data_IF_751482722427
#
_entry.id   IF_751482722427
#
_cell.length_a   1.000
_cell.length_b   1.000
_cell.length_c   1.000
_cell.angle_alpha   90.00
_cell.angle_beta   90.00
_cell.angle_gamma   90.00
#
_symmetry.space_group_name_H-M   'P 1'
#
loop_
_entity.id
_entity.type
_entity.pdbx_description
1 polymer ?
#
# COMPACT_ATOMS: atom_id res chain seq x y z
N UNK A 1 -15.24 -3.12 -25.78
CA UNK A 1 -14.09 -3.49 -25.06
C UNK A 1 -13.43 -4.40 -25.40
N UNK A 2 -11.58 -4.46 -25.17
CA UNK A 2 -10.77 -5.11 -26.05
C UNK A 2 -10.36 -6.19 -25.51
N UNK A 3 -9.98 -5.86 -24.00
CA UNK A 3 -9.47 -7.32 -23.17
C UNK A 3 -9.62 -6.62 -21.79
N UNK A 4 -9.95 -7.51 -20.67
CA UNK A 4 -10.15 -6.80 -19.10
C UNK A 4 -9.40 -8.25 -18.85
N UNK A 5 -8.65 -7.84 -17.41
CA UNK A 5 -7.67 -8.63 -16.82
C UNK A 5 -8.07 -8.29 -15.13
N UNK A 6 -8.88 -9.41 -14.73
CA UNK A 6 -9.30 -9.28 -13.34
C UNK A 6 -8.13 -9.50 -11.89
N UNK A 7 -8.19 -8.59 -11.09
CA UNK A 7 -6.80 -8.99 -10.19
C UNK A 7 -7.53 -9.24 -8.80
N UNK A 8 -8.84 -9.35 -8.87
CA UNK A 8 -8.87 -9.79 -7.44
C UNK A 8 -10.46 -10.75 -8.14
N UNK A 9 -11.26 -11.49 -7.75
CA UNK A 9 -12.71 -12.46 -7.82
C UNK A 9 -13.44 -12.32 -6.88
N UNK A 10 -14.49 -11.54 -7.24
CA UNK A 10 -15.37 -11.15 -6.26
C UNK A 10 -14.69 -10.16 -5.00
N UNK A 11 -14.57 -9.09 -5.03
CA UNK A 11 -13.78 -8.34 -3.77
C UNK A 11 -14.61 -8.35 -2.77
N UNK A 12 -14.53 -8.57 -1.77
CA UNK A 12 -14.61 -8.04 -0.24
C UNK A 12 -13.98 -7.29 0.51
N UNK A 13 -12.62 -7.02 0.75
CA UNK A 13 -11.68 -6.44 1.18
C UNK A 13 -11.09 -4.70 1.03
N UNK A 14 -11.94 -4.42 -0.21
CA UNK A 14 -11.66 -2.83 -0.82
C UNK A 14 -10.26 -2.63 -1.08
N UNK A 15 -10.07 -4.11 -2.09
CA UNK A 15 -8.77 -4.28 -3.01
C UNK A 15 -9.24 -3.94 -4.47
N UNK A 16 -9.37 -2.75 -5.06
CA UNK A 16 -9.29 -2.25 -5.57
C UNK A 16 -8.02 -2.22 -6.57
N UNK A 17 -7.89 -1.11 -7.78
CA UNK A 17 -6.52 -1.11 -8.55
C UNK A 17 -6.66 0.17 -8.28
N UNK A 18 -6.22 0.88 -7.50
CA UNK A 18 -6.43 2.49 -7.78
C UNK A 18 -5.17 3.01 -8.19
N UNK A 19 -3.82 2.40 -8.26
CA UNK A 19 -3.00 2.88 -8.95
C UNK A 19 -2.69 3.14 -10.77
N UNK A 20 -2.47 4.23 -11.47
CA UNK A 20 -2.70 3.92 -12.78
C UNK A 20 -1.46 3.15 -13.26
N UNK A 21 -1.78 2.28 -14.47
CA UNK A 21 -0.77 1.58 -15.25
C UNK A 21 0.56 2.11 -15.77
N UNK A 22 1.64 1.49 -15.66
CA UNK A 22 2.57 1.73 -16.88
C UNK A 22 3.08 1.49 -17.63
N UNK A 23 2.68 2.24 -18.73
CA UNK A 23 2.95 1.91 -20.06
C UNK A 23 4.93 1.41 -20.59
N UNK A 24 4.98 0.38 -21.06
CA UNK A 24 6.23 0.57 -21.67
C UNK A 24 6.78 -0.83 -22.55
N UNK A 25 7.67 -0.68 -23.05
CA UNK A 25 8.19 -1.68 -23.60
C UNK A 25 9.47 -2.65 -23.02
N UNK A 26 8.77 -4.00 -22.52
CA UNK A 26 10.23 -4.79 -21.86
C UNK A 26 10.40 -5.57 -22.73
N UNK A 27 12.44 -5.91 -22.46
CA UNK A 27 13.11 -6.79 -23.16
C UNK A 27 12.46 -8.33 -22.26
N UNK A 28 12.11 -8.74 -23.05
CA UNK A 28 11.83 -10.22 -22.19
C UNK A 28 12.22 -11.45 -22.98
N UNK A 29 12.84 -12.22 -22.54
CA UNK A 29 13.72 -13.32 -23.38
C UNK A 29 13.85 -12.70 -24.89
N UNK A 30 15.10 -11.95 -24.84
CA UNK A 30 15.57 -10.72 -25.97
C UNK A 30 14.53 -10.20 -27.17
N UNK A 31 13.32 -10.49 -26.44
CA UNK A 31 11.93 -9.55 -27.09
C UNK A 31 11.54 -8.37 -26.84
N UNK A 32 11.05 -7.44 -27.75
CA UNK A 32 10.45 -5.92 -27.09
C UNK A 32 8.85 -6.53 -26.58
N UNK A 33 8.27 -6.10 -25.83
CA UNK A 33 7.34 -6.43 -25.29
C UNK A 33 6.18 -5.70 -25.43
N UNK A 34 5.02 -4.93 -25.59
CA UNK A 34 4.06 -3.69 -25.40
C UNK A 34 3.92 -4.32 -23.97
N UNK A 35 4.31 -3.44 -23.44
CA UNK A 35 4.02 -3.91 -21.43
C UNK A 35 3.00 -3.11 -20.77
N UNK A 36 2.58 -3.63 -20.24
CA UNK A 36 1.43 -2.95 -18.74
C UNK A 36 2.46 -3.00 -17.59
N UNK A 37 2.48 -2.39 -16.91
CA UNK A 37 2.79 -2.65 -15.14
C UNK A 37 1.95 -2.31 -14.27
N UNK A 38 0.98 -3.27 -13.41
CA UNK A 38 -0.09 -3.01 -12.70
C UNK A 38 0.11 -2.95 -11.29
N UNK A 39 0.40 -2.08 -10.65
CA UNK A 39 0.55 -2.46 -9.09
C UNK A 39 -0.96 -2.49 -8.23
N UNK A 40 -0.94 -3.42 -7.44
CA UNK A 40 -2.65 -3.45 -6.63
C UNK A 40 -2.35 -3.21 -5.37
N UNK A 41 -3.72 -3.29 -4.87
CA UNK A 41 -3.46 -2.97 -2.98
C UNK A 41 -3.08 -4.51 -2.09
N UNK A 42 -3.31 -5.88 -3.08
CA UNK A 42 -3.25 -7.14 -2.40
C UNK A 42 -1.58 -7.42 -2.25
N UNK A 43 -0.92 -6.73 -3.59
CA UNK A 43 0.73 -6.54 -3.53
C UNK A 43 1.34 -7.24 -5.41
N UNK A 44 0.29 -7.94 -5.41
CA UNK A 44 0.66 -8.39 -6.56
C UNK A 44 0.82 -7.52 -7.65
N UNK A 45 1.84 -7.73 -8.35
CA UNK A 45 1.85 -6.90 -10.01
C UNK A 45 2.30 -7.62 -10.85
N UNK A 46 0.98 -7.19 -11.55
CA UNK A 46 0.72 -8.04 -12.85
C UNK A 46 1.39 -7.29 -14.27
N UNK A 47 2.11 -7.91 -14.66
CA UNK A 47 2.92 -7.47 -15.96
C UNK A 47 2.62 -8.00 -17.36
N UNK A 48 1.59 -7.06 -18.25
CA UNK A 48 0.88 -7.67 -19.17
C UNK A 48 0.82 -7.49 -20.50
N UNK A 49 0.90 -8.17 -21.58
CA UNK A 49 0.89 -7.56 -23.00
C UNK A 49 -0.10 -6.54 -23.23
N UNK A 50 0.00 -4.94 -23.06
CA UNK A 50 -0.87 -4.23 -23.37
C UNK A 50 -1.89 -4.11 -24.48
N UNK A 51 -1.54 -5.37 -25.35
CA UNK A 51 -2.42 -5.37 -26.40
C UNK A 51 -3.38 -6.18 -26.32
N UNK A 52 -3.16 -7.23 -25.26
CA UNK A 52 -4.32 -8.56 -25.68
C UNK A 52 -4.65 -8.51 -24.21
N UNK A 53 -4.04 -8.14 -22.58
CA UNK A 53 -4.42 -8.60 -21.64
C UNK A 53 -4.28 -9.70 -20.68
N UNK A 54 -2.80 -10.56 -21.98
CA UNK A 54 -2.61 -11.59 -21.19
C UNK A 54 -1.65 -11.58 -20.53
N UNK A 55 -0.91 -12.10 -19.52
CA UNK A 55 0.10 -12.00 -18.75
C UNK A 55 1.41 -12.64 -19.15
N UNK A 56 2.62 -11.53 -19.03
CA UNK A 56 3.81 -11.85 -19.49
C UNK A 56 4.50 -12.73 -18.53
N UNK A 57 4.61 -12.22 -17.14
CA UNK A 57 4.97 -12.99 -16.11
C UNK A 57 3.76 -14.01 -15.69
N UNK A 58 3.87 -14.91 -14.93
CA UNK A 58 3.18 -16.31 -14.37
C UNK A 58 2.03 -15.56 -13.49
N UNK A 59 0.91 -15.94 -14.05
CA UNK A 59 0.02 -16.01 -12.90
C UNK A 59 -0.47 -17.26 -12.49
N UNK A 60 -1.21 -17.39 -11.50
CA UNK A 60 -1.85 -19.32 -10.73
C UNK A 60 -3.25 -18.08 -10.00
N UNK A 61 -4.02 -19.40 -10.31
CA UNK A 61 -5.04 -19.23 -9.03
C UNK A 61 -4.61 -19.83 -7.74
N UNK A 62 -4.79 -19.28 -6.69
CA UNK A 62 -4.89 -19.40 -5.12
C UNK A 62 -5.50 -19.83 -4.67
N UNK A 63 -5.98 -20.86 -3.79
CA UNK A 63 -7.30 -20.98 -3.10
C UNK A 63 -7.83 -19.85 -2.23
N UNK A 64 -8.75 -19.69 -2.25
CA UNK A 64 -9.20 -18.62 -0.97
C UNK A 64 -10.53 -19.23 -0.25
N UNK A 65 -10.70 -18.85 1.13
CA UNK A 65 -11.46 -19.59 2.09
C UNK A 65 -12.82 -18.77 1.27
N UNK A 66 -14.47 -19.44 1.63
CA UNK A 66 -15.49 -18.99 0.93
C UNK A 66 -15.86 -18.54 2.63
N UNK A 67 -17.14 -17.18 2.26
CA UNK A 67 -17.81 -16.87 3.22
C UNK A 67 -18.69 -17.55 3.93
N UNK A 68 -18.94 -17.02 5.07
CA UNK A 68 -20.13 -18.01 5.53
C UNK A 68 -21.35 -16.67 6.01
N UNK A 69 -20.89 -15.52 5.52
CA UNK A 69 -22.44 -14.30 5.91
C UNK A 69 -23.52 -15.03 4.78
N UNK A 70 -24.51 -15.14 5.11
CA UNK A 70 -25.97 -15.32 4.43
C UNK A 70 -26.09 -14.69 3.09
N UNK A 71 -26.52 -15.25 2.20
CA UNK A 71 -26.72 -14.07 0.88
C UNK A 71 -25.28 -13.30 -0.18
N UNK A 72 -24.31 -13.50 0.93
CA UNK A 72 -23.10 -13.54 0.13
C UNK A 72 -21.92 -14.84 -0.13
N UNK A 73 -20.95 -14.54 -1.30
CA UNK A 73 -20.11 -15.55 -1.40
C UNK A 73 -18.95 -15.26 -1.70
N UNK A 74 -17.62 -15.58 -1.56
CA UNK A 74 -16.59 -15.46 -1.94
C UNK A 74 -16.18 -16.41 -2.97
N UNK A 75 -15.34 -16.25 -4.29
CA UNK A 75 -14.88 -16.57 -5.23
C UNK A 75 -13.81 -17.74 -4.52
N UNK A 76 -13.90 -18.55 -4.85
CA UNK A 76 -12.93 -19.78 -4.22
C UNK A 76 -11.36 -20.08 -4.60
N UNK A 77 -10.97 -19.26 -5.89
CA UNK A 77 -9.81 -18.69 -5.93
C UNK A 77 -9.18 -17.07 -6.26
N UNK A 78 -8.34 -16.74 -6.24
CA UNK A 78 -8.18 -15.50 -6.53
C UNK A 78 -7.05 -15.57 -7.50
N UNK A 79 -6.49 -14.70 -8.29
CA UNK A 79 -5.48 -14.36 -9.03
C UNK A 79 -3.65 -14.11 -8.23
N UNK A 80 -2.94 -14.91 -8.63
CA UNK A 80 -1.16 -14.46 -8.10
C UNK A 80 -0.47 -14.55 -9.07
N UNK A 81 0.32 -12.88 -8.78
CA UNK A 81 1.37 -12.94 -9.83
C UNK A 81 2.56 -13.59 -9.42
N UNK A 82 3.26 -13.94 -9.80
CA UNK A 82 4.94 -14.51 -9.53
C UNK A 82 5.79 -13.10 -9.06
N UNK A 83 5.26 -12.16 -9.37
CA UNK A 83 5.91 -11.16 -9.27
C UNK A 83 5.25 -10.39 -7.71
N UNK A 84 5.68 -10.59 -6.59
CA UNK A 84 4.34 -10.16 -5.96
C UNK A 84 5.12 -9.51 -4.70
N UNK A 85 4.73 -8.81 -4.01
CA UNK A 85 4.94 -7.78 -2.35
C UNK A 85 3.74 -8.36 -1.01
N UNK A 86 2.72 -9.04 -2.04
CA UNK A 86 1.93 -9.70 -0.87
C UNK A 86 3.11 -10.41 0.30
N UNK A 87 2.56 -10.14 1.70
CA UNK A 87 3.13 -10.52 2.74
C UNK A 87 2.91 -12.28 3.31
N UNK A 88 3.20 -12.51 3.81
CA UNK A 88 2.76 -14.11 4.36
C UNK A 88 2.05 -13.75 5.55
N UNK A 89 1.32 -14.72 5.96
CA UNK A 89 0.07 -14.77 6.52
C UNK A 89 0.52 -14.64 8.67
N UNK A 90 -0.02 -13.77 8.64
CA UNK A 90 0.25 -13.06 10.38
C UNK A 90 0.30 -14.32 11.20
N UNK A 91 0.92 -14.46 12.09
CA UNK A 91 0.80 -15.19 13.16
C UNK A 91 1.47 -14.64 14.51
N UNK A 92 0.84 -15.27 15.76
CA UNK A 92 1.37 -14.74 17.21
C UNK A 92 2.87 -14.32 17.23
N UNK A 93 3.61 -14.53 16.45
CA UNK A 93 5.41 -14.56 16.06
C UNK A 93 5.26 -12.79 15.81
N UNK A 94 4.50 -12.60 14.91
CA UNK A 94 4.59 -11.37 13.99
C UNK A 94 3.74 -9.95 14.71
N UNK A 95 3.45 -10.46 15.95
CA UNK A 95 2.63 -9.22 16.91
C UNK A 95 3.92 -8.55 18.22
N UNK A 96 3.33 -7.16 17.87
CA UNK A 96 4.28 -6.29 18.14
C UNK A 96 3.52 -5.22 19.66
N UNK A 97 4.39 -4.59 20.11
CA UNK A 97 3.49 -3.93 21.37
C UNK A 97 5.18 -2.64 21.88
N UNK A 98 4.64 -1.81 21.92
CA UNK A 98 5.45 -1.26 23.27
C UNK A 98 6.24 -1.81 24.72
N UNK A 99 5.12 -2.77 25.27
CA UNK A 99 5.39 -3.75 25.94
C UNK A 99 5.56 -5.00 25.99
N UNK A 100 5.70 -6.13 26.69
CA UNK A 100 5.45 -7.50 27.08
C UNK A 100 3.61 -7.29 26.80
N UNK A 101 3.51 -6.42 27.91
CA UNK A 101 1.63 -6.79 27.98
C UNK A 101 0.63 -6.28 26.68
N UNK A 102 1.46 -5.24 26.23
CA UNK A 102 0.95 -4.71 25.05
C UNK A 102 1.42 -5.53 23.98
N UNK A 103 2.27 -6.36 23.19
CA UNK A 103 2.91 -7.52 22.70
C UNK A 103 1.75 -8.66 23.08
N UNK A 104 1.50 -8.58 24.21
CA UNK A 104 0.26 -10.05 25.01
C UNK A 104 -1.05 -9.33 24.18
N UNK A 105 -1.79 -8.74 24.65
CA UNK A 105 -2.86 -7.89 24.08
C UNK A 105 -2.81 -8.24 22.40
N UNK A 106 -2.29 -7.99 21.67
CA UNK A 106 -2.22 -7.73 20.16
C UNK A 106 -2.06 -9.44 19.56
N UNK A 107 -1.57 -10.24 20.47
CA UNK A 107 -1.52 -12.10 19.95
C UNK A 107 -3.02 -12.43 20.71
N UNK A 108 -3.52 -11.87 21.67
CA UNK A 108 -5.28 -12.70 22.15
C UNK A 108 -6.02 -11.77 21.18
N UNK A 109 -5.75 -10.47 21.12
CA UNK A 109 -7.01 -10.29 19.85
C UNK A 109 -7.21 -10.90 18.53
N UNK A 110 -5.47 -11.49 17.71
CA UNK A 110 -5.36 -12.06 17.26
C UNK A 110 -5.93 -13.27 16.98
N UNK A 111 -5.77 -13.77 17.92
CA UNK A 111 -6.38 -14.98 17.87
C UNK A 111 -8.32 -15.09 18.26
N UNK A 112 -8.77 -14.37 18.78
CA UNK A 112 -10.13 -13.76 18.74
C UNK A 112 -10.60 -13.36 17.61
N UNK A 113 -10.01 -13.25 16.35
CA UNK A 113 -10.37 -12.81 15.48
C UNK A 113 -10.77 -13.78 14.34
N UNK A 114 -11.40 -13.94 13.17
CA UNK A 114 -11.15 -14.89 12.04
C UNK A 114 -10.27 -14.22 11.10
N UNK A 115 -9.11 -15.21 11.14
CA UNK A 115 -7.88 -15.39 10.39
C UNK A 115 -7.43 -16.84 9.79
N UNK A 116 -8.19 -16.69 8.29
CA UNK A 116 -7.14 -17.88 7.51
C UNK A 116 -6.21 -17.39 6.30
N UNK A 117 -5.69 -16.49 6.68
CA UNK A 117 -4.56 -15.56 5.66
C UNK A 117 -5.35 -14.51 4.73
N UNK A 118 -4.39 -13.95 3.98
CA UNK A 118 -5.39 -12.51 3.10
C UNK A 118 -6.39 -12.50 2.50
N UNK A 119 -6.93 -13.53 2.00
CA UNK A 119 -8.53 -13.33 1.52
C UNK A 119 -9.76 -13.83 2.89
N UNK A 120 -9.53 -13.81 3.69
CA UNK A 120 -10.23 -14.21 5.05
C UNK A 120 -11.05 -13.18 4.60
N UNK A 121 -12.93 -13.93 4.52
CA UNK A 121 -13.65 -12.87 3.93
C UNK A 121 -14.01 -12.60 5.14
N UNK A 122 -14.57 -11.04 5.45
CA UNK A 122 -15.37 -9.91 6.31
C UNK A 122 -16.80 -11.08 6.84
N UNK A 123 -16.92 -11.22 7.94
CA UNK A 123 -18.05 -12.03 8.65
C UNK A 123 -18.64 -10.99 10.39
N UNK A 124 -19.38 -11.18 10.72
CA UNK A 124 -20.03 -10.22 11.78
C UNK A 124 -19.35 -11.03 13.30
N UNK A 125 -18.24 -11.57 13.11
CA UNK A 125 -17.40 -11.47 13.80
C UNK A 125 -16.39 -11.14 12.78
N UNK A 126 -15.13 -10.15 13.88
CA UNK A 126 -13.89 -9.39 14.06
C UNK A 126 -13.25 -10.36 12.98
N UNK A 127 -12.40 -9.74 12.06
CA UNK A 127 -11.47 -10.50 10.59
C UNK A 127 -10.79 -9.62 11.06
N UNK A 128 -9.22 -10.23 10.41
CA UNK A 128 -8.34 -9.10 10.07
C UNK A 128 -8.00 -9.44 8.54
N UNK A 129 -7.88 -8.43 7.92
CA UNK A 129 -7.20 -8.21 6.56
C UNK A 129 -5.64 -7.79 6.36
N UNK A 130 -5.10 -8.90 5.86
CA UNK A 130 -3.65 -8.54 6.15
C UNK A 130 -3.07 -9.13 4.16
N UNK A 131 -2.51 -8.19 3.79
CA UNK A 131 -2.76 -6.96 3.45
C UNK A 131 -3.76 -5.97 3.75
N UNK A 132 -4.41 -5.41 4.35
CA UNK A 132 -5.44 -3.96 4.95
C UNK A 132 -5.77 -3.16 3.62
N UNK A 133 -6.64 -3.18 3.77
CA UNK A 133 -7.70 -2.19 2.82
C UNK A 133 -6.46 -0.25 2.26
N UNK A 134 -5.68 -0.13 3.27
CA UNK A 134 -4.43 1.06 2.72
C UNK A 134 -4.04 -0.04 1.22
N UNK A 135 -3.92 -1.37 1.16
CA UNK A 135 -3.30 -2.07 0.10
C UNK A 135 -1.44 -2.03 0.42
N UNK A 136 -0.91 -3.08 -0.37
CA UNK A 136 0.51 -2.95 -0.58
C UNK A 136 0.88 -1.54 -1.58
N UNK A 137 0.69 -1.45 -2.83
CA UNK A 137 0.62 -0.50 -3.36
C UNK A 137 -1.04 0.28 -3.64
N UNK A 138 -0.70 1.28 -3.77
CA UNK A 138 -2.29 2.58 -3.84
C UNK A 138 -2.03 3.47 -4.43
N UNK A 139 -2.95 4.62 -4.47
CA UNK A 139 -3.04 5.67 -5.28
C UNK A 139 -1.27 6.37 -6.00
N UNK A 140 -0.34 6.51 -4.92
CA UNK A 140 0.96 6.39 -5.34
C UNK A 140 1.22 5.76 -6.76
N UNK A 141 1.17 4.76 -7.20
CA UNK A 141 1.34 3.83 -7.77
C UNK A 141 3.08 3.11 -7.39
N UNK A 142 3.60 3.36 -9.31
CA UNK A 142 5.14 2.78 -9.00
C UNK A 142 5.54 3.88 -9.94
N UNK A 143 6.95 4.09 -10.07
CA UNK A 143 7.83 4.30 -11.06
C UNK A 143 8.48 3.41 -11.89
N UNK A 144 8.92 3.68 -13.33
CA UNK A 144 9.56 2.49 -14.14
C UNK A 144 10.52 3.42 -14.42
N UNK A 145 12.12 2.86 -14.99
CA UNK A 145 12.87 3.51 -15.60
C UNK A 145 12.73 2.84 -16.65
N UNK A 146 12.31 3.17 -18.41
CA UNK A 146 12.23 2.60 -19.52
C UNK A 146 14.01 2.28 -20.08
N UNK A 147 14.65 2.80 -19.82
CA UNK A 147 15.98 2.41 -20.28
C UNK A 147 16.82 1.14 -18.87
N UNK A 148 17.04 1.22 -17.93
CA UNK A 148 17.24 0.32 -17.20
C UNK A 148 15.98 -0.88 -16.74
N UNK A 149 14.74 -0.74 -16.99
CA UNK A 149 13.76 -2.01 -17.17
C UNK A 149 13.58 -1.66 -15.59
N UNK A 150 13.78 -0.98 -14.79
CA UNK A 150 13.64 -1.22 -12.91
C UNK A 150 12.77 -0.38 -12.89
N UNK A 151 11.47 -1.31 -12.11
CA UNK A 151 10.49 -0.47 -11.51
C UNK A 151 10.83 -0.17 -10.10
N UNK A 152 10.56 0.98 -9.25
CA UNK A 152 10.69 1.53 -7.86
C UNK A 152 9.25 1.70 -7.51
N UNK A 153 9.03 1.03 -6.33
CA UNK A 153 7.49 1.36 -5.82
C UNK A 153 8.01 1.16 -3.91
N UNK A 154 6.80 1.39 -3.42
CA UNK A 154 7.11 1.92 -1.96
C UNK A 154 5.67 1.29 -1.46
N UNK A 155 6.13 -0.38 -1.29
CA UNK A 155 4.91 -1.45 -0.53
C UNK A 155 5.01 -0.80 1.24
N UNK A 156 3.12 -0.92 1.28
CA UNK A 156 2.70 -0.82 2.42
C UNK A 156 2.38 -2.05 3.43
N UNK A 157 2.73 -2.50 4.63
CA UNK A 157 1.86 -3.75 5.22
C UNK A 157 1.59 -3.15 6.77
N UNK A 158 0.28 -2.77 6.12
CA UNK A 158 -0.45 -2.70 7.57
C UNK A 158 -2.05 -3.34 7.66
N UNK A 159 -2.44 -4.34 8.54
CA UNK A 159 -3.11 -5.22 9.17
C UNK A 159 -4.54 -4.16 9.44
N UNK A 160 -5.42 -4.55 9.07
CA UNK A 160 -7.30 -3.80 9.32
C UNK A 160 -7.61 -5.08 9.89
N UNK A 161 -8.79 -4.20 10.30
CA UNK A 161 -10.17 -5.35 11.04
C UNK A 161 -11.02 -4.98 10.17
N UNK A 162 -12.14 -6.09 9.54
CA UNK A 162 -13.22 -5.82 9.23
C UNK A 162 -14.49 -6.54 10.33
N UNK A 163 -15.55 -5.67 10.47
CA UNK A 163 -16.62 -6.18 11.12
C UNK A 163 -17.89 -6.02 10.64
N UNK A 164 -18.89 -7.25 10.34
CA UNK A 164 -20.22 -6.53 9.62
C UNK A 164 -21.17 -6.45 10.84
N UNK A 165 -21.83 -5.18 10.37
CA UNK A 165 -22.95 -5.42 11.25
C UNK A 165 -24.49 -4.92 10.53
N UNK A 166 -25.52 -6.84 10.44
CA UNK A 166 -26.37 -6.85 10.03
C UNK A 166 -27.56 -5.76 10.23
N UNK A 167 -27.72 -4.75 8.88
CA UNK A 167 -29.03 -3.83 9.11
C UNK A 167 -30.63 -4.35 9.30
N UNK A 168 -31.29 -3.93 9.61
CA UNK A 168 -32.69 -3.88 9.31
C UNK A 168 -33.42 -4.12 8.37
N UNK A 169 -33.11 -2.49 8.02
CA UNK A 169 -33.32 -1.64 7.22
C UNK A 169 -32.02 -1.25 5.83
N UNK A 170 -32.18 -2.02 4.90
CA UNK A 170 -30.90 -1.60 3.71
C UNK A 170 -31.01 -0.22 3.44
N UNK A 171 -32.07 0.55 3.30
CA UNK A 171 -32.17 1.83 2.47
C UNK A 171 -31.80 2.80 3.45
N UNK A 172 -32.06 2.33 5.00
CA UNK A 172 -31.94 3.94 5.89
C UNK A 172 -30.41 3.75 6.14
N UNK A 173 -29.93 4.94 6.73
CA UNK A 173 -28.55 5.43 7.38
C UNK A 173 -29.14 5.01 8.62
N UNK A 174 -28.75 3.45 9.27
CA UNK A 174 -29.36 3.50 10.57
C UNK A 174 -27.78 3.16 11.74
N UNK A 175 -27.11 2.24 11.24
CA UNK A 175 -26.10 2.24 12.00
C UNK A 175 -24.71 3.28 12.28
N UNK A 176 -24.65 4.61 11.01
CA UNK A 176 -23.98 5.63 11.11
C UNK A 176 -24.98 6.93 11.58
N UNK A 177 -26.43 6.82 11.82
CA UNK A 177 -26.82 7.81 12.44
C UNK A 177 -26.76 8.22 13.87
N UNK A 178 -25.65 8.80 14.66
CA UNK A 178 -25.74 9.34 15.86
C UNK A 178 -24.35 9.47 16.47
N UNK A 179 -23.27 9.45 15.83
CA UNK A 179 -22.01 9.69 16.33
C UNK A 179 -21.24 8.59 16.23
N UNK A 180 -21.08 7.52 15.40
CA UNK A 180 -19.85 6.97 15.34
C UNK A 180 -18.89 6.89 13.81
N UNK A 181 -18.36 7.26 13.40
CA UNK A 181 -17.54 7.77 12.08
C UNK A 181 -16.91 6.19 11.45
N UNK A 182 -17.25 5.11 12.51
CA UNK A 182 -16.54 3.94 12.20
C UNK A 182 -17.51 2.89 11.20
N UNK A 183 -18.75 3.20 10.89
CA UNK A 183 -19.44 2.25 10.22
C UNK A 183 -19.62 2.85 8.42
N UNK A 184 -18.76 2.26 7.61
CA UNK A 184 -19.94 1.91 6.23
C UNK A 184 -20.39 1.58 5.82
N UNK A 185 -21.89 2.53 5.67
CA UNK A 185 -23.32 1.87 5.55
C UNK A 185 -23.17 2.50 3.34
N UNK A 186 -23.50 1.00 2.88
CA UNK A 186 -24.12 0.91 1.79
C UNK A 186 -25.26 1.29 1.68
N UNK A 187 -26.42 2.06 0.45
CA UNK A 187 -27.20 1.99 -0.11
C UNK A 187 -28.18 0.53 -0.29
N UNK A 188 -29.13 -0.13 0.24
CA UNK A 188 -29.14 -1.43 -0.05
C UNK A 188 -28.51 -2.89 0.12
N UNK A 189 -27.64 -2.30 0.72
CA UNK A 189 -26.48 -3.22 1.18
C UNK A 189 -27.18 -3.94 2.61
N UNK A 190 -27.02 -5.47 2.96
CA UNK A 190 -27.60 -6.22 3.91
C UNK A 190 -26.66 -6.11 5.23
N UNK A 191 -25.88 -5.31 4.91
CA UNK A 191 -24.74 -5.08 6.20
C UNK A 191 -24.10 -3.78 6.00
N UNK A 192 -23.89 -3.20 7.10
CA UNK A 192 -22.73 -1.84 7.40
C UNK A 192 -21.55 -2.69 7.56
N UNK A 193 -19.96 -2.33 7.56
CA UNK A 193 -18.79 -2.61 8.13
C UNK A 193 -18.68 -1.55 8.51
N UNK A 194 -17.33 -2.15 9.43
CA UNK A 194 -16.56 -1.64 10.43
C UNK A 194 -15.24 -1.85 10.25
N UNK A 195 -14.41 -0.69 9.25
CA UNK A 195 -12.68 -0.61 9.09
C UNK A 195 -11.99 0.03 10.09
N UNK A 196 -11.20 -0.95 10.35
CA UNK A 196 -10.42 0.21 11.23
C UNK A 196 -8.59 -0.69 11.62
N UNK A 197 -7.68 0.51 11.71
CA UNK A 197 -6.38 -0.60 11.65
C UNK A 197 -6.36 -1.48 12.72
N UNK A 198 -5.44 -2.04 12.68
CA UNK A 198 -5.26 -3.17 13.78
C UNK A 198 -4.05 -2.87 15.02
N UNK A 199 -4.99 -1.95 15.65
CA UNK A 199 -4.02 -1.31 16.74
C UNK A 199 -4.10 -2.23 18.20
N UNK A 200 -3.32 -1.60 19.14
CA UNK A 200 -3.09 -2.25 20.86
C UNK A 200 -4.28 -0.56 21.08
N UNK A 201 -4.34 -1.46 22.32
CA UNK A 201 -5.03 -0.21 23.05
C UNK A 201 -4.29 1.31 23.54
N UNK A 202 -2.46 1.27 23.06
CA UNK A 202 -1.80 2.61 23.28
C UNK A 202 -2.40 3.10 21.74
N UNK A 203 -3.12 2.50 21.20
CA UNK A 203 -3.06 3.25 19.27
C UNK A 203 -1.88 2.80 18.46
N UNK A 204 -0.81 1.51 18.70
CA UNK A 204 0.16 1.04 17.99
C UNK A 204 -0.36 0.19 17.28
N UNK A 205 -0.05 -0.01 16.11
CA UNK A 205 0.29 -1.14 14.96
C UNK A 205 0.67 -2.59 15.76
N UNK A 206 -0.50 -3.84 16.03
CA UNK A 206 -0.50 -4.87 16.66
C UNK A 206 0.72 -5.43 15.79
N UNK A 207 0.88 -5.10 14.52
CA UNK A 207 1.71 -5.77 13.60
C UNK A 207 3.47 -5.58 13.82
N UNK A 208 4.31 -6.53 13.78
CA UNK A 208 5.61 -5.94 14.20
C UNK A 208 6.54 -5.23 12.31
N UNK A 209 7.03 -3.55 13.06
CA UNK A 209 7.96 -3.18 11.68
C UNK A 209 8.47 -4.41 10.96
N UNK A 210 9.13 -3.92 9.53
CA UNK A 210 8.36 -2.89 9.01
C UNK A 210 6.83 -2.90 8.48
N UNK A 211 6.34 -1.06 8.55
CA UNK A 211 4.85 -1.27 8.23
C UNK A 211 4.95 -0.34 6.40
N UNK A 212 6.45 -0.07 6.40
CA UNK A 212 6.39 0.18 5.15
C UNK A 212 7.94 0.20 4.18
N UNK A 213 8.16 -0.35 3.16
CA UNK A 213 9.08 -0.60 2.79
C UNK A 213 9.56 0.55 0.98
N UNK A 214 10.83 1.15 0.47
CA UNK A 214 10.71 0.87 -0.98
C UNK A 214 11.92 0.05 -1.47
N UNK A 215 11.24 -0.61 -2.09
CA UNK A 215 11.49 -1.66 -3.22
C UNK A 215 12.15 -1.27 -4.53
N UNK A 216 13.39 -1.93 -5.20
CA UNK A 216 13.56 -1.96 -6.65
C UNK A 216 13.15 -3.62 -7.67
N UNK A 217 12.61 -3.30 -8.29
CA UNK A 217 12.51 -4.27 -8.90
C UNK A 217 13.07 -4.65 -10.65
N UNK A 218 13.72 -5.90 -10.82
CA UNK A 218 14.18 -5.64 -12.63
C UNK A 218 12.59 -6.53 -13.24
N UNK A 219 12.06 -5.62 -13.99
CA UNK A 219 10.58 -6.21 -14.99
C UNK A 219 10.82 -7.10 -15.92
N UNK A 220 12.28 -7.42 -16.14
CA UNK A 220 12.71 -8.56 -17.15
C UNK A 220 12.27 -9.93 -16.59
N UNK A 221 12.97 -9.79 -15.39
CA UNK A 221 13.18 -11.36 -14.54
C UNK A 221 11.73 -11.75 -13.84
N UNK A 222 11.54 -9.91 -13.05
CA UNK A 222 10.54 -9.93 -12.48
C UNK A 222 10.76 -10.35 -10.86
N UNK A 223 12.11 -10.04 -10.46
CA UNK A 223 13.13 -10.24 -9.36
C UNK A 223 13.21 -9.13 -8.60
N UNK A 224 13.08 -9.10 -7.33
CA UNK A 224 13.54 -8.19 -6.62
C UNK A 224 14.73 -7.45 -6.40
N UNK A 225 15.29 -6.53 -6.66
CA UNK A 225 16.74 -6.40 -6.85
C UNK A 225 17.08 -6.00 -5.99
N UNK A 226 16.12 -5.57 -4.82
CA UNK A 226 16.21 -4.56 -3.32
C UNK A 226 15.22 -4.07 -2.55
N UNK A 227 15.33 -4.37 -1.34
CA UNK A 227 14.17 -3.83 -0.61
C UNK A 227 14.65 -2.89 0.76
N UNK A 228 14.18 -1.91 0.84
CA UNK A 228 14.71 -1.51 2.27
C UNK A 228 13.42 -0.69 3.14
N UNK A 229 14.01 -1.02 4.48
CA UNK A 229 12.45 0.16 5.19
C UNK A 229 12.93 1.53 4.88
N UNK A 230 11.44 1.95 5.19
CA UNK A 230 11.13 3.27 4.12
C UNK A 230 10.68 4.35 5.65
N UNK A 231 11.15 5.43 5.56
CA UNK A 231 10.64 6.64 6.45
C UNK A 231 11.19 5.60 8.27
N UNK A 232 10.70 7.13 9.09
CA UNK A 232 11.04 7.06 10.37
C UNK A 232 9.74 7.17 11.21
N UNK A 233 9.65 6.51 12.45
CA UNK A 233 8.47 7.40 13.36
C UNK A 233 8.79 8.24 14.39
N UNK A 234 9.29 9.28 13.75
CA UNK A 234 9.52 10.38 14.62
C UNK A 234 8.49 11.45 14.37
N UNK A 235 7.39 11.47 14.03
CA UNK A 235 6.55 12.24 13.75
C UNK A 235 4.98 11.53 14.33
N UNK A 236 5.31 10.49 14.49
CA UNK A 236 3.90 9.31 14.83
C UNK A 236 4.27 9.13 16.42
N UNK A 237 5.43 9.51 17.30
CA UNK A 237 5.61 9.42 18.15
C UNK A 237 5.15 11.07 19.31
N UNK A 238 4.61 10.89 20.49
CA UNK A 238 4.58 12.00 21.44
C UNK A 238 5.93 13.32 21.33
N UNK A 239 5.47 14.55 21.02
CA UNK A 239 6.43 15.73 20.62
C UNK A 239 7.56 15.94 21.25
N UNK A 240 7.69 15.36 22.96
CA UNK A 240 8.61 15.15 23.92
C UNK A 240 9.54 14.19 23.71
N UNK A 241 9.28 13.59 22.57
CA UNK A 241 10.32 12.64 22.44
C UNK A 241 10.34 12.43 20.88
N UNK A 242 10.89 12.89 19.76
CA UNK A 242 11.10 13.06 18.83
C UNK A 242 12.21 12.18 17.76
N UNK A 243 12.13 10.63 18.38
CA UNK A 243 13.08 9.78 17.82
C UNK A 243 13.38 8.93 16.18
N UNK A 244 13.99 9.58 15.67
CA UNK A 244 13.52 9.07 14.01
C UNK A 244 13.85 7.98 14.23
N UNK A 245 13.34 6.60 14.58
CA UNK A 245 13.68 5.23 14.52
C UNK A 245 13.75 4.86 13.25
N UNK A 246 14.36 4.01 12.28
CA UNK A 246 14.20 3.62 10.97
C UNK A 246 13.47 2.40 11.37
N UNK A 247 11.75 2.44 11.88
CA UNK A 247 10.95 0.99 11.57
C UNK A 247 10.51 0.54 10.22
N UNK A 248 10.65 1.62 9.51
CA UNK A 248 9.63 1.61 8.20
C UNK A 248 8.16 1.72 8.18
N UNK A 249 7.83 2.77 7.96
CA UNK A 249 6.32 3.29 7.88
C UNK A 249 5.71 3.09 6.66
N UNK A 250 4.27 3.31 7.13
CA UNK A 250 3.82 3.06 5.85
C UNK A 250 3.56 4.55 4.89
N UNK A 251 3.33 4.34 3.61
CA UNK A 251 3.37 5.01 2.90
C UNK A 251 2.94 6.02 1.55
N UNK A 252 2.35 7.03 1.51
CA UNK A 252 1.53 7.30 0.48
C UNK A 252 1.81 8.43 -0.74
N UNK A 253 1.54 8.46 -1.88
CA UNK A 253 2.32 8.89 -2.94
C UNK A 253 3.36 8.18 -3.45
N UNK A 254 3.59 9.50 -4.98
CA UNK A 254 4.44 8.19 -5.88
C UNK A 254 5.89 8.37 -5.94
N UNK A 255 6.65 7.30 -6.38
CA UNK A 255 8.50 8.29 -6.56
C UNK A 255 8.38 8.89 -7.95
N UNK A 256 9.16 9.27 -8.25
CA UNK A 256 9.85 9.94 -9.40
C UNK A 256 11.12 9.49 -9.60
N UNK A 257 11.35 8.70 -10.88
CA UNK A 257 12.85 8.28 -11.04
C UNK A 257 13.04 9.47 -12.43
N UNK A 258 14.66 9.22 -12.35
CA UNK A 258 15.26 10.06 -13.68
C UNK A 258 16.33 9.41 -14.11
N UNK A 259 16.47 10.00 -15.13
CA UNK A 259 17.76 9.52 -15.99
C UNK A 259 18.87 9.35 -15.52
N UNK A 260 19.34 10.16 -14.76
CA UNK A 260 20.80 10.51 -13.62
C UNK A 260 20.35 9.01 -12.74
N UNK A 261 20.06 8.02 -12.86
CA UNK A 261 19.52 6.83 -12.01
C UNK A 261 19.67 7.34 -10.24
N UNK A 262 18.09 8.30 -10.32
CA UNK A 262 18.11 8.75 -9.15
C UNK A 262 16.15 8.72 -8.71
N UNK A 263 15.72 8.38 -7.58
CA UNK A 263 14.66 8.15 -7.21
C UNK A 263 14.32 9.69 -6.20
N UNK A 264 12.97 10.03 -6.63
CA UNK A 264 12.60 10.80 -5.53
C UNK A 264 11.59 10.47 -4.98
N UNK A 265 11.09 10.60 -3.68
CA UNK A 265 9.80 10.59 -2.95
C UNK A 265 9.29 10.67 -1.84
N UNK A 266 8.30 11.38 -1.21
CA UNK A 266 8.18 12.20 -0.10
C UNK A 266 7.11 11.74 0.31
N UNK A 267 6.61 10.89 0.50
CA UNK A 267 4.96 10.19 0.71
C UNK A 267 5.18 10.05 2.25
N UNK A 268 6.13 9.19 3.10
CA UNK A 268 6.35 8.94 3.85
C UNK A 268 6.04 9.74 5.29
N UNK A 269 5.50 9.21 6.13
CA UNK A 269 4.37 9.62 7.73
C UNK A 269 5.73 10.79 8.26
N UNK A 270 6.79 10.77 8.35
CA UNK A 270 8.06 11.94 8.72
C UNK A 270 7.99 12.79 7.97
N UNK A 271 7.20 13.44 7.01
CA UNK A 271 7.49 14.56 6.21
C UNK A 271 9.04 15.02 5.36
N UNK A 272 9.92 14.26 4.78
CA UNK A 272 10.69 13.89 4.04
C UNK A 272 10.46 14.14 2.66
N UNK A 273 11.12 14.71 2.44
CA UNK A 273 11.69 14.86 0.75
C UNK A 273 12.66 13.84 0.68
N UNK A 274 12.86 12.36 0.04
CA UNK A 274 14.24 11.32 0.15
C UNK A 274 14.39 11.60 -1.35
N UNK A 275 16.03 11.12 -1.81
CA UNK A 275 16.57 11.15 -3.15
C UNK A 275 16.91 9.63 -2.99
N UNK A 276 16.96 8.82 -3.44
CA UNK A 276 17.69 7.23 -3.65
C UNK A 276 18.53 6.84 -4.65
N UNK A 277 19.17 6.14 -4.71
CA UNK A 277 19.87 5.45 -6.09
C UNK A 277 18.97 4.29 -6.43
N UNK A 278 19.00 4.35 -7.85
CA UNK A 278 17.63 3.57 -8.59
C UNK A 278 18.16 2.11 -8.25
N UNK A 279 19.73 1.96 -8.09
CA UNK A 279 20.46 0.67 -8.86
C UNK A 279 20.46 -0.21 -7.22
N UNK A 280 20.54 0.60 -6.21
CA UNK A 280 20.90 -0.01 -4.69
C UNK A 280 19.76 0.14 -4.10
N UNK A 281 19.00 1.50 -3.86
CA UNK A 281 17.85 2.00 -3.16
C UNK A 281 18.51 2.23 -1.99
N UNK A 282 19.56 2.67 -1.83
CA UNK A 282 20.82 3.49 -1.17
C UNK A 282 20.18 4.98 -1.18
N UNK A 283 19.89 5.91 0.04
CA UNK A 283 19.44 7.01 0.46
C UNK A 283 20.33 7.73 0.15
N UNK A 284 20.72 8.44 -0.68
CA UNK A 284 21.65 9.72 -1.21
C UNK A 284 21.75 11.22 -0.82
N UNK A 285 20.12 11.38 -0.26
CA UNK A 285 20.01 12.74 0.05
C UNK A 285 18.41 12.26 0.96
N UNK A 286 18.46 13.33 1.85
CA UNK A 286 16.81 14.00 2.29
C UNK A 286 16.87 15.23 2.78
N UNK A 287 15.42 15.95 2.67
CA UNK A 287 15.43 17.31 3.44
C UNK A 287 14.02 16.89 3.94
N UNK A 288 13.90 17.67 5.11
CA UNK A 288 12.52 17.74 6.02
C UNK A 288 11.71 19.05 5.22
N UNK A 289 10.71 18.78 5.05
CA UNK A 289 9.52 19.36 4.83
C UNK A 289 8.83 19.92 5.92
N UNK A 290 7.95 21.20 5.54
CA UNK A 290 6.63 21.95 6.61
C UNK A 290 5.68 20.82 6.78
N UNK A 291 5.20 19.73 6.03
CA UNK A 291 4.00 19.24 6.14
C UNK A 291 4.71 18.04 5.12
N UNK A 292 3.49 17.15 5.81
CA UNK A 292 3.38 15.98 4.77
C UNK A 292 3.47 15.72 3.67
N UNK A 293 4.24 15.52 2.75
CA UNK A 293 4.33 15.08 1.31
C UNK A 293 3.37 14.37 0.15
N UNK A 294 3.13 13.43 0.68
CA UNK A 294 1.97 12.90 -0.15
C UNK A 294 1.60 12.67 -1.75
N UNK A 295 2.02 13.81 -2.31
CA UNK A 295 2.08 14.03 -3.27
C UNK A 295 3.54 13.45 -4.22
N UNK A 296 3.01 12.83 -5.41
CA UNK A 296 4.04 12.57 -6.45
C UNK A 296 4.88 13.32 -6.49
N UNK A 297 6.58 13.82 -6.38
CA UNK A 297 7.19 14.64 -6.77
C UNK A 297 7.44 14.68 -8.40
N UNK A 298 7.95 15.76 -8.84
CA UNK A 298 7.72 16.52 -10.25
C UNK A 298 8.99 16.85 -10.68
N UNK A 299 9.99 16.78 -11.75
CA UNK A 299 10.97 17.64 -12.36
C UNK A 299 10.50 18.25 -13.34
N UNK A 300 11.22 19.57 -13.62
CA UNK A 300 11.33 20.19 -14.88
C UNK A 300 12.82 20.97 -15.00
N UNK A 301 12.88 21.14 -16.03
CA UNK A 301 14.04 22.18 -16.49
C UNK A 301 13.65 23.86 -16.95
N UNK A 302 14.35 24.87 -16.22
CA UNK A 302 14.01 25.99 -17.01
C UNK A 302 15.23 27.23 -16.72
N UNK A 303 15.79 27.74 -17.34
CA UNK A 303 16.52 27.90 -17.57
C UNK A 303 18.21 27.80 -17.69
N UNK A 304 18.06 26.40 -18.52
CA UNK A 304 19.54 25.19 -18.32
C UNK A 304 19.38 24.49 -17.05
N UNK A 305 18.74 25.15 -15.92
CA UNK A 305 18.12 24.54 -14.43
C UNK A 305 17.34 23.11 -14.19
N UNK A 306 17.84 22.20 -13.58
CA UNK A 306 16.62 20.80 -13.59
C UNK A 306 16.50 21.48 -11.97
N UNK A 307 15.22 21.14 -11.65
CA UNK A 307 14.35 21.70 -10.47
C UNK A 307 13.64 20.53 -10.17
N UNK A 308 13.09 19.86 -9.00
CA UNK A 308 12.40 18.70 -8.03
C UNK A 308 11.68 20.06 -7.36
N UNK A 309 10.33 19.37 -7.68
CA UNK A 309 9.63 20.17 -6.88
C UNK A 309 7.99 19.00 -6.54
N UNK A 310 7.67 19.76 -4.88
CA UNK A 310 6.94 18.84 -4.30
C UNK A 310 6.12 19.77 -3.88
N UNK A 311 4.51 19.13 -3.51
CA UNK A 311 3.85 19.57 -2.97
C UNK A 311 3.40 19.07 -1.46
N UNK A 312 4.07 19.97 -0.30
CA UNK A 312 3.98 19.42 0.95
C UNK A 312 2.38 19.98 1.44
N UNK A 313 1.02 18.97 1.52
CA UNK A 313 -0.58 19.42 1.73
C UNK A 313 -0.36 18.82 2.98
N UNK A 314 0.23 17.23 3.72
CA UNK A 314 -0.70 16.39 4.21
C UNK A 314 -1.09 15.99 3.32
N UNK A 315 -1.77 14.86 4.65
CA UNK A 315 -3.09 13.96 4.63
C UNK A 315 -3.89 13.54 5.87
N UNK A 316 -4.95 13.95 5.41
CA UNK A 316 -6.14 13.78 6.53
C UNK A 316 -5.93 12.40 7.90
N UNK A 317 -6.01 11.65 6.44
CA UNK A 317 -6.37 10.30 6.81
C UNK A 317 -5.43 9.33 7.89
N UNK A 318 -4.51 10.25 7.37
CA UNK A 318 -3.05 9.46 7.79
C UNK A 318 -2.04 10.63 9.00
N UNK A 319 -3.08 11.00 9.74
CA UNK A 319 -3.01 12.17 10.86
C UNK A 319 -1.17 13.13 10.48
N UNK A 320 -0.79 13.03 9.09
CA UNK A 320 0.28 13.89 9.22
C UNK A 320 -0.04 15.37 8.79
N UNK A 321 1.66 16.00 9.12
CA UNK A 321 0.90 17.86 9.05
C UNK A 321 0.48 18.35 8.17
N UNK A 322 -0.47 18.95 8.47
CA UNK A 322 -1.50 19.79 7.02
C UNK A 322 -0.54 20.76 7.22
N UNK A 323 -0.50 21.06 5.57
CA UNK A 323 0.07 22.27 5.25
C UNK A 323 -0.25 22.68 3.77
N UNK A 324 -0.03 23.57 3.03
CA UNK A 324 -0.18 24.57 1.71
C UNK A 324 0.82 24.71 0.93
N UNK A 325 2.49 24.05 1.05
CA UNK A 325 3.55 24.36 0.62
C UNK A 325 3.86 24.17 -0.23
N UNK A 326 4.36 24.58 -1.36
CA UNK A 326 5.01 23.97 -2.40
C UNK A 326 6.35 24.12 -2.79
N UNK A 327 7.41 23.61 -2.48
CA UNK A 327 8.79 23.35 -2.73
C UNK A 327 9.58 23.21 -3.70
N UNK A 328 10.46 23.88 -4.33
CA UNK A 328 11.36 23.51 -4.94
C UNK A 328 12.84 23.56 -5.00
N UNK A 329 13.83 22.41 -5.48
CA UNK A 329 14.99 22.30 -5.36
C UNK A 329 15.82 22.21 -6.49
N UNK A 330 17.00 22.71 -6.68
CA UNK A 330 17.81 22.62 -7.50
C UNK A 330 19.34 22.25 -6.81
N UNK A 331 20.43 21.72 -7.57
CA UNK A 331 21.69 21.53 -7.72
C UNK A 331 22.62 23.67 -7.21
N UNK A 332 23.10 23.33 -6.18
CA UNK A 332 24.18 24.95 -6.16
C UNK A 332 24.70 24.77 -7.33
#
# INVERSE_FOLDING_TARGET
LRWVFQTVHHDLWDRDVPAQPSLIDLTIDGKLVPSLVMPTKQGDLYVLDRRSGQPILPVRESPAPASTVPGEFAAPTQPHSSLSFMPAALTGKDMWGATPLDQLICRIELRRMGYDGPYTPPSTRRTLVYPGNLGVFNWGGVAVDPVRQIMVGTPAFLAFTFQLEPRPNPTKNIVSAGASEHWNENHGAAYAVKIGPFLSPLGLPCQAPPWGAIAGVDLRTGHRAWMHRHGTVRDQLPAILPIPLPMGVASLGGPLITAGGVVFYSGTLDNYLRAYDVTTGRKLWERRLPAGGQATPMTYRINGRQMVVVAAGGHGSFGTTLGDSVLAYELK
#
